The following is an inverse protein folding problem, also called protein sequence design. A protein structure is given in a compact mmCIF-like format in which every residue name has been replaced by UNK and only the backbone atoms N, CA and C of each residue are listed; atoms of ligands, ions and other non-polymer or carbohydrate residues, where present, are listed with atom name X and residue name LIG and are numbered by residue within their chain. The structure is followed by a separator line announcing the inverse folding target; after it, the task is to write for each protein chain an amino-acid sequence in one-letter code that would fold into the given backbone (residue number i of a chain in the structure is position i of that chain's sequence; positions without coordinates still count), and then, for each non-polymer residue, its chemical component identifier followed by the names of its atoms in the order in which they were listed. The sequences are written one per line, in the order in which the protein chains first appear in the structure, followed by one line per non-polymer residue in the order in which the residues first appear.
data_IF_942812926883
#
_entry.id   IF_942812926883
#
_cell.length_a   1.000
_cell.length_b   1.000
_cell.length_c   1.000
_cell.angle_alpha   90.00
_cell.angle_beta   90.00
_cell.angle_gamma   90.00
#
_symmetry.space_group_name_H-M   'P 1'
#
loop_
_entity.id
_entity.type
_entity.pdbx_description
1 polymer ?
#
# COMPACT_ATOMS: atom_id res chain seq x y z
N UNK A 1 -36.34 16.56 9.60
CA UNK A 1 -35.18 15.81 8.83
C UNK A 1 -33.53 16.03 9.50
N UNK A 2 -32.86 15.63 9.05
CA UNK A 2 -31.05 15.88 9.54
C UNK A 2 -30.63 15.50 10.62
N UNK A 3 -30.43 13.54 10.73
CA UNK A 3 -29.86 12.96 11.65
C UNK A 3 -28.74 12.27 10.69
N UNK A 4 -28.98 12.02 9.44
CA UNK A 4 -28.43 10.85 8.78
C UNK A 4 -26.83 11.61 8.17
N UNK A 5 -26.48 12.49 8.18
CA UNK A 5 -25.64 12.93 6.79
C UNK A 5 -24.04 12.92 8.13
N UNK A 6 -24.16 13.19 9.32
CA UNK A 6 -23.34 12.79 10.44
C UNK A 6 -22.69 11.37 10.38
N UNK A 7 -23.42 10.72 10.22
CA UNK A 7 -23.27 9.14 10.74
C UNK A 7 -22.70 8.34 9.49
N UNK A 8 -23.55 9.03 7.69
CA UNK A 8 -22.78 8.10 7.17
C UNK A 8 -21.56 8.91 6.30
N UNK A 9 -20.87 10.36 6.72
CA UNK A 9 -19.89 10.51 6.70
C UNK A 9 -18.74 10.03 7.40
N UNK A 10 -18.86 9.71 8.52
CA UNK A 10 -18.15 9.22 9.36
C UNK A 10 -17.94 7.76 9.31
N UNK A 11 -18.91 6.71 8.40
CA UNK A 11 -18.78 5.66 7.42
C UNK A 11 -17.86 5.65 6.79
N UNK A 12 -17.66 6.62 5.75
CA UNK A 12 -16.89 6.51 4.50
C UNK A 12 -16.01 6.56 5.10
N UNK A 13 -15.55 7.87 5.99
CA UNK A 13 -14.24 7.93 6.46
C UNK A 13 -13.26 6.98 6.81
N UNK A 14 -14.18 6.28 7.78
CA UNK A 14 -13.76 4.61 8.22
C UNK A 14 -13.24 3.58 6.94
N UNK A 15 -14.19 3.76 6.20
CA UNK A 15 -13.86 2.90 4.88
C UNK A 15 -12.72 3.02 3.86
N UNK A 16 -12.49 4.41 3.76
CA UNK A 16 -11.65 5.11 3.04
C UNK A 16 -10.22 4.78 3.97
N UNK A 17 -9.93 4.69 4.92
CA UNK A 17 -9.00 4.94 5.77
C UNK A 17 -8.48 3.28 6.11
N UNK A 18 -9.75 2.50 6.43
CA UNK A 18 -9.08 0.83 6.07
C UNK A 18 -8.47 1.06 4.86
N UNK A 19 -9.32 1.14 3.85
CA UNK A 19 -8.35 1.05 2.36
C UNK A 19 -7.70 1.43 1.98
N UNK A 20 -6.64 2.46 3.05
CA UNK A 20 -5.64 3.33 2.72
C UNK A 20 -4.74 2.09 3.49
N UNK A 21 -4.89 1.81 4.64
CA UNK A 21 -4.65 1.24 5.23
C UNK A 21 -3.79 -0.75 4.68
N UNK A 22 -5.07 -0.63 4.38
CA UNK A 22 -4.15 -2.01 3.09
C UNK A 22 -3.53 -1.75 2.40
N UNK A 23 -3.35 -0.51 1.75
CA UNK A 23 -2.33 -0.40 0.67
C UNK A 23 -1.34 -0.36 1.30
N UNK A 24 -1.03 0.36 2.26
CA UNK A 24 0.23 0.51 2.61
C UNK A 24 0.82 -0.93 3.43
N UNK A 25 -0.21 -1.83 4.05
CA UNK A 25 0.10 -2.96 4.10
C UNK A 25 0.95 -3.54 3.48
N UNK A 26 -0.13 -3.93 2.58
CA UNK A 26 0.13 -4.66 0.85
C UNK A 26 1.20 -4.04 0.13
N UNK A 27 1.93 -2.84 0.11
CA UNK A 27 2.93 -2.22 -0.52
C UNK A 27 4.44 -2.59 0.61
N UNK A 28 4.37 -2.18 1.56
CA UNK A 28 4.76 -3.32 3.03
C UNK A 28 5.47 -4.59 2.49
N UNK A 29 4.47 -5.41 2.21
CA UNK A 29 4.33 -6.46 2.15
C UNK A 29 5.34 -7.16 0.72
N UNK A 30 5.37 -6.20 0.14
CA UNK A 30 6.06 -6.44 -1.50
C UNK A 30 7.51 -5.79 -1.12
N UNK A 31 7.78 -5.10 -0.72
CA UNK A 31 9.16 -4.45 -0.25
C UNK A 31 10.02 -5.66 1.16
N UNK A 32 9.28 -6.58 1.80
CA UNK A 32 9.66 -7.40 2.55
C UNK A 32 10.01 -8.78 2.03
N UNK A 33 9.01 -8.99 0.89
CA UNK A 33 9.65 -10.06 -0.14
C UNK A 33 10.77 -10.08 -0.70
N UNK A 34 11.03 -8.37 -1.11
CA UNK A 34 12.46 -8.04 -2.02
C UNK A 34 13.82 -8.51 -0.97
N UNK A 35 13.39 -7.55 0.70
CA UNK A 35 14.56 -8.01 1.54
C UNK A 35 14.70 -9.52 1.68
N UNK A 36 13.53 -10.21 1.70
CA UNK A 36 13.87 -11.87 1.93
C UNK A 36 14.22 -12.34 0.84
N UNK A 37 14.64 -12.14 -0.18
CA UNK A 37 14.97 -12.66 -1.83
C UNK A 37 16.41 -12.23 -1.72
N UNK A 38 16.50 -11.19 -1.10
CA UNK A 38 18.54 -11.13 -0.81
C UNK A 38 18.74 -9.44 -1.92
N UNK A 39 17.28 -9.11 -1.79
CA UNK A 39 16.81 -7.64 -3.15
C UNK A 39 17.21 -6.75 -1.83
N UNK A 40 18.20 -5.42 -1.96
CA UNK A 40 18.07 -4.70 -1.12
C UNK A 40 17.25 -3.14 -1.20
N UNK A 41 16.25 -3.11 -0.22
CA UNK A 41 15.55 -2.00 -0.53
C UNK A 41 15.79 -0.63 0.14
N UNK A 42 15.25 0.32 -0.28
CA UNK A 42 16.26 1.78 -0.17
C UNK A 42 14.79 2.29 1.33
N UNK A 43 15.35 3.20 1.86
CA UNK A 43 14.62 4.35 2.88
C UNK A 43 12.87 4.76 2.10
N UNK A 44 13.90 5.52 1.20
CA UNK A 44 12.86 6.05 0.12
C UNK A 44 11.33 5.05 -0.02
N UNK A 45 12.28 3.96 -0.91
CA UNK A 45 11.14 2.95 -0.95
C UNK A 45 10.23 2.48 0.17
N UNK A 46 10.44 2.74 1.12
CA UNK A 46 9.74 2.44 2.49
C UNK A 46 8.98 3.19 2.67
N UNK A 47 9.57 4.69 2.64
CA UNK A 47 8.53 5.75 2.56
C UNK A 47 7.08 6.04 1.62
N UNK A 48 7.80 5.58 0.33
CA UNK A 48 6.34 5.90 -0.80
C UNK A 48 5.76 4.54 -1.03
N UNK A 49 5.97 3.56 0.27
CA UNK A 49 4.97 2.28 0.54
C UNK A 49 4.16 2.78 2.00
N UNK A 50 4.68 3.74 2.23
CA UNK A 50 3.91 3.45 3.74
C UNK A 50 2.57 5.38 3.54
N UNK A 51 3.69 5.90 1.91
CA UNK A 51 2.38 7.12 1.28
C UNK A 51 1.11 6.30 0.24
N UNK A 52 1.08 5.19 0.15
CA UNK A 52 0.56 4.23 -0.41
C UNK A 52 -1.14 4.47 -0.28
N UNK A 53 -1.86 4.98 -1.35
CA UNK A 53 -3.43 5.09 -0.93
C UNK A 53 -4.09 4.37 -1.44
N UNK A 54 -3.55 3.51 -2.78
CA UNK A 54 -3.98 3.02 -3.74
C UNK A 54 -3.72 1.41 -3.79
N UNK A 55 -5.09 0.67 -3.37
CA UNK A 55 -4.57 -0.59 -3.02
C UNK A 55 -4.59 -1.60 -4.33
N UNK A 56 -5.23 -1.33 -5.47
CA UNK A 56 -5.04 -1.49 -6.63
C UNK A 56 -3.17 -1.77 -7.29
N UNK A 57 -2.82 -0.27 -6.69
CA UNK A 57 -1.14 0.06 -7.18
C UNK A 57 -0.11 -1.38 -6.06
N UNK A 58 -0.93 -1.31 -4.72
CA UNK A 58 0.18 -2.12 -4.01
C UNK A 58 -0.22 -3.21 -4.52
N UNK A 59 -1.74 -4.06 -4.90
CA UNK A 59 -1.39 -5.48 -5.35
C UNK A 59 -1.12 -5.86 -6.27
N UNK A 60 -0.81 -4.52 -7.46
CA UNK A 60 0.69 -4.75 -8.64
C UNK A 60 2.19 -4.32 -8.18
N UNK A 61 2.42 -3.90 -6.77
CA UNK A 61 3.63 -4.21 -6.62
C UNK A 61 4.06 -5.48 -6.30
N UNK A 62 2.73 -6.09 -5.37
CA UNK A 62 2.77 -7.32 -4.31
C UNK A 62 3.13 -8.44 -5.07
N UNK A 63 2.49 -8.37 -6.36
CA UNK A 63 2.77 -9.64 -7.69
C UNK A 63 3.86 -9.16 -8.17
N UNK A 64 4.62 -8.14 -8.63
CA UNK A 64 5.80 -8.10 -9.00
C UNK A 64 6.95 -8.42 -8.04
N UNK A 65 6.65 -8.44 -6.59
CA UNK A 65 7.96 -8.32 -5.84
C UNK A 65 8.71 -10.04 -5.79
N UNK A 66 7.67 -11.22 -6.25
CA UNK A 66 8.04 -12.30 -6.90
C UNK A 66 8.83 -12.56 -7.84
N UNK A 67 8.94 -10.86 -9.11
CA UNK A 67 9.36 -11.51 -10.20
C UNK A 67 10.65 -10.52 -10.44
N UNK A 68 10.51 -9.04 -9.79
CA UNK A 68 11.59 -8.21 -10.09
C UNK A 68 12.93 -8.45 -9.73
N UNK A 69 13.92 -8.75 -10.44
CA UNK A 69 15.15 -8.74 -9.85
C UNK A 69 15.80 -7.35 -9.06
N UNK A 70 15.80 -6.08 -9.60
CA UNK A 70 15.79 -5.41 -8.81
C UNK A 70 14.68 -4.28 -8.24
N UNK A 71 15.30 -4.02 -6.69
CA UNK A 71 13.92 -3.09 -5.86
C UNK A 71 13.14 -1.88 -6.85
N UNK A 72 13.76 -1.16 -7.80
CA UNK A 72 13.64 -0.14 -8.26
C UNK A 72 12.58 -0.80 -9.28
N UNK A 73 12.68 -1.16 -9.66
CA UNK A 73 11.41 -1.34 -10.57
C UNK A 73 10.21 -2.58 -10.38
N UNK A 74 9.88 -2.30 -8.81
CA UNK A 74 9.01 -2.18 -8.15
C UNK A 74 8.04 -1.81 -7.93
N UNK A 75 8.64 -0.83 -7.78
CA UNK A 75 7.37 0.62 -7.64
C UNK A 75 7.20 1.95 -8.63
N UNK A 76 7.12 1.25 -10.34
CA UNK A 76 7.10 1.88 -11.40
C UNK A 76 5.99 1.47 -11.49
#
# INVERSE_FOLDING_TARGET
MSMSTGNEVVSEFKRTQQAIGKAQAKAQDALEILEHRGVKVSADMWARADACADLEQAERWFKRSFDVERAEDLLD
#
